data_IF_745261977688
#
_entry.id   IF_745261977688
#
_cell.length_a   1.000
_cell.length_b   1.000
_cell.length_c   1.000
_cell.angle_alpha   90.00
_cell.angle_beta   90.00
_cell.angle_gamma   90.00
#
_symmetry.space_group_name_H-M   'P 1'
#
loop_
_entity.id
_entity.type
_entity.pdbx_description
1 polymer ?
#
# COMPACT_ATOMS: atom_id res chain seq x y z
N UNK A 1 18.77 -1.45 0.91
CA UNK A 1 18.67 0.14 0.36
C UNK A 1 17.82 0.77 1.43
N UNK A 2 17.52 1.79 1.55
CA UNK A 2 16.38 2.84 1.59
C UNK A 2 15.26 2.50 0.28
N UNK A 3 14.40 1.55 1.03
CA UNK A 3 13.09 1.11 0.32
C UNK A 3 13.85 -0.63 -0.81
N UNK A 4 13.91 -1.11 -0.22
CA UNK A 4 14.04 -2.29 -0.53
C UNK A 4 12.36 -3.01 -1.09
N UNK A 5 11.39 -2.61 -2.11
CA UNK A 5 10.22 -3.42 -1.95
C UNK A 5 9.80 -4.50 -1.70
N UNK A 6 11.00 -5.68 -2.45
CA UNK A 6 11.22 -7.18 -2.21
C UNK A 6 11.15 -7.86 -0.72
N UNK A 7 12.14 -6.65 0.65
CA UNK A 7 12.09 -6.87 1.73
C UNK A 7 10.58 -6.91 2.51
N UNK A 8 10.08 -5.62 2.60
CA UNK A 8 8.83 -5.54 2.79
C UNK A 8 7.35 -6.28 2.32
N UNK A 9 7.86 -6.56 0.69
CA UNK A 9 6.59 -7.86 1.07
C UNK A 9 7.02 -9.03 1.23
N UNK A 10 8.39 -9.22 1.19
CA UNK A 10 8.94 -11.07 1.82
C UNK A 10 8.29 -10.65 3.33
N UNK A 11 7.96 -9.26 4.13
CA UNK A 11 7.67 -9.22 5.43
C UNK A 11 6.16 -9.60 5.66
N UNK A 12 5.29 -9.75 5.15
CA UNK A 12 3.99 -9.77 4.61
C UNK A 12 3.12 -8.68 4.41
N UNK A 13 3.36 -7.54 4.15
CA UNK A 13 3.16 -6.67 4.28
C UNK A 13 2.43 -6.57 2.41
N UNK A 14 0.66 -6.16 2.79
CA UNK A 14 0.17 -5.58 1.77
C UNK A 14 0.37 -5.47 0.34
N UNK A 15 1.11 -4.04 0.57
CA UNK A 15 1.29 -2.98 -0.30
C UNK A 15 2.69 -1.93 0.06
N UNK A 16 3.38 -1.72 -1.01
CA UNK A 16 4.71 -0.59 -0.45
C UNK A 16 4.63 0.86 -1.49
N UNK A 17 4.87 1.84 -0.72
CA UNK A 17 5.30 3.03 -1.34
C UNK A 17 6.51 3.41 -1.03
N UNK A 18 7.24 4.01 -2.19
CA UNK A 18 9.21 4.01 -2.31
C UNK A 18 9.21 5.85 -1.84
N UNK A 19 9.76 5.87 -1.07
CA UNK A 19 10.40 7.38 -0.71
C UNK A 19 11.26 8.18 -1.86
N UNK A 20 11.15 9.81 -1.64
CA UNK A 20 10.00 10.43 -1.40
C UNK A 20 8.55 9.98 -1.78
N UNK A 21 7.45 10.28 -0.55
CA UNK A 21 6.29 10.13 -0.52
C UNK A 21 5.42 11.01 -2.30
N UNK A 22 4.49 10.37 -2.69
CA UNK A 22 4.26 11.37 -3.86
C UNK A 22 3.14 10.99 -3.54
N UNK A 23 2.09 12.19 -3.59
CA UNK A 23 0.91 11.82 -3.00
C UNK A 23 0.22 11.31 -4.03
N UNK A 24 0.17 12.08 -5.27
CA UNK A 24 -0.56 10.84 -6.36
C UNK A 24 -0.58 9.71 -6.10
N UNK A 25 0.48 9.06 -6.24
CA UNK A 25 0.58 7.40 -5.48
C UNK A 25 0.29 6.54 -4.52
N UNK A 26 0.18 7.53 -3.65
CA UNK A 26 -0.57 7.03 -2.35
C UNK A 26 -2.36 7.12 -2.54
N UNK A 27 -2.57 8.13 -2.74
CA UNK A 27 -4.24 8.27 -3.25
C UNK A 27 -4.43 7.17 -4.10
N UNK A 28 -3.94 6.46 -4.93
CA UNK A 28 -3.88 5.64 -5.84
C UNK A 28 -4.20 4.41 -5.21
N UNK A 29 -2.97 4.10 -4.45
CA UNK A 29 -3.30 2.81 -3.90
C UNK A 29 -4.16 2.70 -2.83
N UNK A 30 -3.91 3.77 -2.23
CA UNK A 30 -5.37 3.60 -0.64
C UNK A 30 -7.03 3.74 -1.75
N UNK A 31 -7.00 4.39 -2.81
CA UNK A 31 -8.62 4.04 -3.30
C UNK A 31 -8.49 2.84 -3.91
N UNK A 32 -7.58 2.14 -4.48
CA UNK A 32 -7.57 0.44 -4.52
C UNK A 32 -7.95 -0.14 -3.65
N UNK A 33 -7.27 -0.04 -2.47
CA UNK A 33 -7.63 -0.74 -0.82
C UNK A 33 -8.40 -0.51 -0.62
N UNK A 34 -9.29 0.74 -0.27
CA UNK A 34 -10.12 1.32 0.34
C UNK A 34 -11.81 0.78 -0.49
N UNK A 35 -11.52 0.88 -2.04
CA UNK A 35 -12.86 0.66 -2.37
C UNK A 35 -12.90 -1.35 -2.82
N UNK A 36 -11.68 -1.80 -2.34
CA UNK A 36 -11.75 -3.31 -2.04
C UNK A 36 -12.08 -3.49 -0.70
N UNK A 37 -12.47 -2.79 -0.15
CA UNK A 37 -12.16 -3.14 1.70
C UNK A 37 -14.09 -2.65 2.24
N UNK A 38 -14.56 -2.02 1.40
CA UNK A 38 -16.30 -1.90 2.04
C UNK A 38 -16.68 -3.18 2.66
N UNK A 39 -16.61 -4.30 2.21
CA UNK A 39 -16.98 -5.81 2.56
C UNK A 39 -16.87 -6.27 3.21
N UNK A 40 -14.96 -5.88 3.75
CA UNK A 40 -14.63 -6.57 5.09
C UNK A 40 -14.43 -6.10 6.01
N UNK A 41 -14.37 -4.58 6.19
CA UNK A 41 -14.50 -4.05 7.94
C UNK A 41 -15.56 -3.13 8.28
N UNK A 42 -16.99 -3.93 7.42
CA UNK A 42 -18.45 -3.75 7.84
C UNK A 42 -18.98 -4.95 8.54
N UNK A 43 -17.86 -6.05 8.78
CA UNK A 43 -18.09 -6.71 10.20
C UNK A 43 -17.83 -6.38 11.49
#
# INVERSE_FOLDING_TARGET
>A
MPGDPEKCLAAGIDDYVTKPIKPEKLQDKLQRWLAQNEEHWRK
#
